data_IF_249043851867
#
_entry.id   IF_249043851867
#
_cell.length_a   1.000
_cell.length_b   1.000
_cell.length_c   1.000
_cell.angle_alpha   90.00
_cell.angle_beta   90.00
_cell.angle_gamma   90.00
#
_symmetry.space_group_name_H-M   'P 1'
#
loop_
_entity.id
_entity.type
_entity.pdbx_description
1 polymer ?
#
# COMPACT_ATOMS: atom_id res chain seq x y z
N UNK A 1 -59.60 -47.07 -44.90
CA UNK A 1 -58.23 -46.90 -45.09
C UNK A 1 -57.94 -44.86 -45.91
N UNK A 2 -58.47 -44.22 -45.47
CA UNK A 2 -58.34 -42.80 -45.87
C UNK A 2 -57.05 -42.04 -44.95
N UNK A 3 -56.20 -41.76 -45.78
CA UNK A 3 -54.89 -40.77 -45.81
C UNK A 3 -55.26 -39.75 -45.61
N UNK A 4 -55.24 -38.64 -44.26
CA UNK A 4 -55.44 -37.63 -44.46
C UNK A 4 -54.28 -36.77 -44.01
N UNK A 5 -53.90 -36.19 -45.69
CA UNK A 5 -52.67 -35.74 -45.25
C UNK A 5 -53.00 -33.61 -45.13
N UNK A 6 -52.64 -33.26 -44.02
CA UNK A 6 -52.77 -31.91 -44.05
C UNK A 6 -51.53 -31.26 -44.33
N UNK A 7 -51.85 -30.55 -45.20
CA UNK A 7 -51.40 -29.14 -46.30
C UNK A 7 -50.74 -28.78 -45.32
N UNK A 8 -49.63 -28.55 -44.29
CA UNK A 8 -48.86 -27.61 -43.50
C UNK A 8 -48.38 -26.27 -44.58
N UNK A 9 -49.26 -25.57 -44.81
CA UNK A 9 -48.81 -24.44 -45.40
C UNK A 9 -47.96 -23.82 -44.59
N UNK A 10 -46.74 -23.12 -44.19
CA UNK A 10 -46.22 -22.49 -43.33
C UNK A 10 -46.29 -20.91 -44.07
N UNK A 11 -47.06 -20.11 -43.37
CA UNK A 11 -47.52 -18.86 -43.90
C UNK A 11 -45.65 -17.43 -44.17
N UNK A 12 -45.83 -17.34 -45.39
CA UNK A 12 -45.00 -16.35 -45.71
C UNK A 12 -44.29 -15.05 -44.29
N UNK A 13 -43.22 -15.24 -44.35
CA UNK A 13 -43.10 -13.56 -43.64
C UNK A 13 -43.47 -12.67 -44.68
N UNK A 14 -44.13 -11.92 -43.91
CA UNK A 14 -44.43 -10.37 -44.36
C UNK A 14 -43.64 -9.49 -43.66
N UNK A 15 -42.20 -9.28 -45.17
CA UNK A 15 -41.63 -8.11 -44.56
C UNK A 15 -42.32 -7.29 -44.22
N UNK A 16 -42.65 -6.20 -43.59
CA UNK A 16 -42.91 -4.71 -43.30
C UNK A 16 -41.63 -3.73 -43.49
N UNK A 17 -41.72 -3.22 -44.73
CA UNK A 17 -40.84 -2.26 -45.38
C UNK A 17 -41.33 -1.27 -44.56
N UNK A 18 -39.88 -1.06 -43.66
CA UNK A 18 -39.76 0.13 -42.78
C UNK A 18 -39.85 1.94 -44.03
N UNK A 19 -40.24 2.33 -43.44
CA UNK A 19 -39.98 3.88 -44.14
C UNK A 19 -38.34 4.26 -44.37
N UNK A 20 -37.60 4.37 -45.67
CA UNK A 20 -36.00 4.59 -45.06
C UNK A 20 -36.37 5.84 -44.50
N UNK A 21 -35.66 6.00 -43.41
CA UNK A 21 -35.23 7.41 -42.59
C UNK A 21 -34.03 7.78 -43.45
N UNK A 22 -34.18 9.19 -43.98
CA UNK A 22 -33.03 9.88 -44.43
C UNK A 22 -31.99 9.52 -43.94
N UNK A 23 -30.73 8.88 -44.40
CA UNK A 23 -29.48 8.60 -44.27
C UNK A 23 -28.72 9.88 -43.93
N UNK A 24 -28.75 10.62 -42.46
CA UNK A 24 -27.53 11.29 -42.02
C UNK A 24 -26.34 11.23 -42.58
N UNK A 25 -25.73 12.45 -43.26
CA UNK A 25 -24.37 12.66 -43.80
C UNK A 25 -23.52 12.20 -42.42
N UNK A 26 -22.93 10.75 -43.56
CA UNK A 26 -21.36 10.25 -42.28
C UNK A 26 -20.35 11.23 -41.99
N UNK A 27 -20.49 11.75 -41.07
CA UNK A 27 -18.97 12.56 -40.14
C UNK A 27 -18.00 11.34 -39.72
N UNK A 28 -17.29 11.25 -40.19
CA UNK A 28 -16.17 10.38 -39.49
C UNK A 28 -16.28 10.79 -38.56
N UNK A 29 -15.80 9.63 -37.06
CA UNK A 29 -15.25 9.88 -35.79
C UNK A 29 -14.73 10.46 -36.01
N UNK A 30 -14.13 11.90 -34.99
CA UNK A 30 -12.83 12.30 -34.90
C UNK A 30 -11.84 11.68 -34.46
N UNK A 31 -10.42 11.87 -34.65
CA UNK A 31 -9.83 10.78 -33.66
C UNK A 31 -9.84 11.17 -32.24
N UNK A 32 -10.31 10.29 -31.81
CA UNK A 32 -10.40 9.86 -30.43
C UNK A 32 -8.66 9.51 -30.06
N UNK A 33 -7.84 10.68 -29.81
CA UNK A 33 -6.63 10.16 -28.96
C UNK A 33 -6.81 9.56 -27.67
N UNK A 34 -7.05 8.33 -27.47
CA UNK A 34 -6.78 7.66 -26.45
C UNK A 34 -5.58 7.74 -25.77
N UNK A 35 -4.81 8.73 -25.78
CA UNK A 35 -4.08 8.91 -24.55
C UNK A 35 -3.99 8.18 -23.52
N UNK A 36 -4.24 7.03 -23.58
CA UNK A 36 -4.08 6.35 -22.03
C UNK A 36 -2.16 6.26 -21.83
N UNK A 37 -2.36 7.33 -21.09
CA UNK A 37 -1.78 7.28 -19.98
C UNK A 37 -1.91 6.60 -19.21
N UNK A 38 -0.85 4.79 -19.20
CA UNK A 38 -1.03 3.51 -18.18
C UNK A 38 -0.11 4.88 -17.56
N UNK A 39 -0.97 5.18 -16.73
CA UNK A 39 -0.63 5.52 -15.16
C UNK A 39 0.39 4.19 -14.37
N UNK A 40 1.39 4.55 -13.95
CA UNK A 40 2.52 3.27 -13.80
C UNK A 40 1.38 2.58 -12.50
N UNK A 41 1.30 1.72 -12.63
CA UNK A 41 0.51 0.67 -11.67
C UNK A 41 2.08 -0.05 -11.11
N UNK A 42 1.96 0.82 -9.82
CA UNK A 42 3.51 -0.52 -8.77
C UNK A 42 3.11 -1.98 -8.94
N UNK A 43 3.68 -2.54 -9.22
CA UNK A 43 3.51 -4.22 -9.51
C UNK A 43 3.47 -4.24 -8.13
N UNK A 44 1.98 -5.42 -7.39
CA UNK A 44 1.83 -5.34 -6.28
C UNK A 44 3.19 -6.22 -5.53
N UNK A 45 3.34 -6.65 -4.57
CA UNK A 45 4.31 -7.88 -3.71
C UNK A 45 3.73 -8.78 -3.72
N UNK A 46 4.44 -10.04 -3.74
CA UNK A 46 3.95 -11.16 -3.16
C UNK A 46 4.02 -11.40 -1.38
N UNK A 47 3.14 -11.40 -0.62
CA UNK A 47 2.53 -11.91 0.54
C UNK A 47 4.40 -12.35 1.48
N UNK A 48 4.74 -13.26 1.08
CA UNK A 48 6.25 -13.72 1.41
C UNK A 48 6.97 -12.37 1.24
N UNK A 49 7.36 -12.05 0.13
CA UNK A 49 7.85 -10.08 0.10
C UNK A 49 7.48 -9.23 0.80
N UNK A 50 6.86 -8.93 1.15
CA UNK A 50 5.85 -8.23 1.92
C UNK A 50 6.68 -8.50 3.08
N UNK A 51 6.37 -9.92 3.92
CA UNK A 51 6.89 -10.12 5.30
C UNK A 51 8.20 -9.91 5.23
N UNK A 52 9.24 -10.15 3.95
CA UNK A 52 10.57 -10.47 4.13
C UNK A 52 11.17 -8.83 4.43
N UNK A 53 10.65 -8.05 3.67
CA UNK A 53 10.68 -6.80 3.55
C UNK A 53 10.16 -5.23 5.01
N UNK A 54 9.07 -6.31 5.57
CA UNK A 54 8.51 -5.98 6.56
C UNK A 54 9.41 -6.15 7.71
N UNK A 55 10.13 -7.14 7.88
CA UNK A 55 11.02 -7.65 9.31
C UNK A 55 12.38 -6.60 8.42
N UNK A 56 12.94 -6.44 7.56
CA UNK A 56 14.07 -5.58 7.19
C UNK A 56 14.03 -4.14 7.42
N UNK A 57 12.28 -3.79 7.33
CA UNK A 57 12.27 -2.10 8.01
C UNK A 57 12.33 -2.02 9.09
N UNK A 58 12.31 -3.00 10.04
CA UNK A 58 12.43 -2.74 11.36
C UNK A 58 14.17 -3.26 12.11
N UNK A 59 14.75 -4.30 11.69
CA UNK A 59 15.96 -4.69 11.57
C UNK A 59 16.87 -3.32 10.54
N UNK A 60 16.47 -2.76 9.83
CA UNK A 60 16.77 -1.14 9.18
C UNK A 60 17.32 -0.59 10.38
N UNK A 61 16.57 0.00 11.35
CA UNK A 61 16.83 0.59 12.40
C UNK A 61 18.16 1.04 13.12
N UNK A 62 18.40 -0.74 13.55
CA UNK A 62 19.74 -1.05 13.89
C UNK A 62 20.80 -0.44 12.98
N UNK A 63 20.87 -0.70 11.79
CA UNK A 63 22.02 -0.41 10.75
C UNK A 63 21.98 0.65 10.64
N UNK A 64 21.05 1.68 10.62
CA UNK A 64 20.80 3.30 10.40
C UNK A 64 21.32 3.81 11.71
N UNK A 65 21.16 3.35 13.09
CA UNK A 65 21.59 3.35 14.01
C UNK A 65 23.10 3.79 14.46
N UNK A 66 24.26 3.29 13.79
CA UNK A 66 25.31 3.52 13.52
C UNK A 66 26.00 4.94 13.19
N UNK A 67 24.76 5.47 12.11
CA UNK A 67 25.25 6.95 11.31
C UNK A 67 24.19 7.83 12.26
N UNK A 68 24.07 7.46 13.63
CA UNK A 68 22.64 8.60 14.25
C UNK A 68 21.51 9.17 13.72
N UNK A 69 20.90 8.18 12.36
CA UNK A 69 20.13 8.63 12.08
C UNK A 69 19.35 7.29 11.83
N UNK A 70 19.21 6.50 12.94
CA UNK A 70 17.72 5.63 12.74
C UNK A 70 16.75 5.46 11.83
N UNK A 71 16.29 7.03 11.84
CA UNK A 71 14.73 7.02 11.09
C UNK A 71 15.35 6.77 9.60
N UNK A 72 16.29 6.86 9.02
CA UNK A 72 16.40 6.99 7.84
C UNK A 72 16.12 5.14 7.07
N UNK A 73 16.43 4.44 8.14
CA UNK A 73 15.93 3.15 7.50
C UNK A 73 14.80 2.62 7.08
N UNK A 74 13.79 2.82 7.86
CA UNK A 74 12.12 2.84 8.00
C UNK A 74 11.69 3.72 7.10
N UNK A 75 12.33 5.19 6.69
CA UNK A 75 11.58 6.26 5.97
C UNK A 75 11.83 5.76 4.58
N UNK A 76 13.38 5.05 4.18
CA UNK A 76 13.48 4.93 2.74
C UNK A 76 12.53 3.35 2.56
N UNK A 77 12.26 2.57 3.28
CA UNK A 77 11.30 1.85 2.96
C UNK A 77 10.06 1.51 2.90
N UNK A 78 9.41 2.91 4.13
CA UNK A 78 7.89 3.19 3.56
C UNK A 78 8.44 4.04 2.31
N UNK A 79 9.07 4.98 1.68
CA UNK A 79 8.95 5.61 0.18
C UNK A 79 9.08 4.62 -0.85
N UNK A 80 9.63 3.36 -0.93
CA UNK A 80 10.08 2.66 -1.99
C UNK A 80 9.08 1.80 -1.67
N UNK A 81 8.55 1.19 -0.66
CA UNK A 81 7.21 0.01 -0.56
C UNK A 81 6.03 0.60 -0.45
N UNK A 82 5.84 1.71 -0.13
CA UNK A 82 4.15 1.55 0.51
C UNK A 82 3.36 1.59 -0.52
N UNK A 83 3.30 1.49 -1.57
CA UNK A 83 2.52 0.90 -2.92
C UNK A 83 2.51 -0.18 -3.26
N UNK A 84 3.56 -0.96 -2.86
CA UNK A 84 4.06 -2.14 -2.92
C UNK A 84 3.19 -3.78 -2.56
N UNK A 85 1.97 -2.77 -1.54
CA UNK A 85 1.22 -3.82 -0.76
C UNK A 85 0.79 -3.38 1.01
N UNK A 86 -0.01 -3.88 1.37
CA UNK A 86 -1.07 -3.10 2.68
C UNK A 86 0.01 -3.45 3.62
N UNK A 87 0.42 -4.57 4.11
CA UNK A 87 1.39 -5.29 4.71
C UNK A 87 2.38 -4.70 5.18
N UNK A 88 3.31 -4.58 3.98
CA UNK A 88 4.71 -3.91 4.23
C UNK A 88 4.66 -2.03 4.34
N UNK A 89 3.01 -1.50 3.71
CA UNK A 89 3.16 0.29 3.80
C UNK A 89 2.48 0.03 4.95
N UNK A 90 2.04 -1.06 6.63
CA UNK A 90 1.51 -0.86 7.59
C UNK A 90 2.70 -0.77 8.62
N UNK A 91 3.61 -1.77 8.30
CA UNK A 91 4.86 -2.01 9.19
C UNK A 91 5.83 -0.90 9.05
N UNK A 92 6.30 -0.32 7.39
CA UNK A 92 6.97 0.75 7.53
C UNK A 92 6.40 2.46 8.36
N UNK A 93 5.40 2.46 7.82
CA UNK A 93 4.95 3.90 8.06
C UNK A 93 4.85 3.41 10.01
N UNK A 94 4.62 2.54 10.71
CA UNK A 94 4.70 1.96 12.28
C UNK A 94 6.02 2.62 12.63
N UNK A 95 6.99 1.83 12.08
CA UNK A 95 8.41 1.76 12.33
C UNK A 95 8.80 3.17 11.83
N UNK A 96 8.34 4.03 11.22
CA UNK A 96 8.98 5.36 10.75
C UNK A 96 8.36 6.22 12.12
N UNK A 97 7.07 5.88 12.24
CA UNK A 97 6.58 6.91 13.02
C UNK A 97 6.76 7.10 14.75
N UNK A 98 7.40 5.83 15.05
CA UNK A 98 8.19 5.49 16.56
C UNK A 98 9.03 5.95 16.14
N UNK A 99 10.08 5.95 15.62
CA UNK A 99 11.29 6.74 15.27
C UNK A 99 11.11 8.25 15.31
N UNK A 100 10.30 8.44 14.84
CA UNK A 100 10.32 10.12 14.80
C UNK A 100 10.11 10.34 16.14
N UNK A 101 9.09 9.54 16.69
CA UNK A 101 8.91 10.28 18.06
C UNK A 101 9.31 9.55 19.21
N UNK A 102 10.59 9.04 18.87
CA UNK A 102 11.56 8.49 20.04
C UNK A 102 12.59 9.30 19.93
N UNK A 103 12.74 9.69 18.47
CA UNK A 103 14.11 11.16 18.15
C UNK A 103 13.19 12.48 18.89
N UNK A 104 12.45 12.61 18.50
CA UNK A 104 11.73 13.93 19.82
C UNK A 104 11.91 13.65 20.94
N UNK A 105 11.66 12.87 21.76
CA UNK A 105 12.06 12.40 23.21
C UNK A 105 14.04 12.37 23.21
N UNK A 106 14.49 12.13 22.34
CA UNK A 106 16.07 11.97 22.66
C UNK A 106 15.76 13.83 22.77
N UNK A 107 15.74 14.04 21.74
CA UNK A 107 16.25 15.77 21.55
C UNK A 107 15.81 16.79 22.52
N UNK A 108 14.35 16.30 23.39
CA UNK A 108 14.50 16.64 24.85
C UNK A 108 15.55 16.24 26.34
N UNK A 109 15.79 14.87 25.73
CA UNK A 109 16.53 14.35 26.64
C UNK A 109 17.78 14.95 27.23
N UNK A 110 18.59 15.40 25.94
CA UNK A 110 19.73 16.68 25.71
C UNK A 110 19.99 17.61 26.69
N UNK A 111 18.96 18.44 26.65
CA UNK A 111 18.70 19.61 27.94
C UNK A 111 18.75 18.90 29.77
N UNK A 112 18.07 17.99 28.91
CA UNK A 112 17.46 17.31 30.95
C UNK A 112 19.10 16.46 31.33
N UNK A 113 20.15 16.41 30.49
CA UNK A 113 20.77 15.85 31.20
C UNK A 113 22.11 16.53 31.92
N UNK A 114 21.71 17.79 31.88
CA UNK A 114 22.55 18.71 33.03
C UNK A 114 22.03 18.44 34.29
N UNK A 115 20.91 17.95 34.45
CA UNK A 115 20.14 17.29 35.59
C UNK A 115 20.13 16.23 35.64
N UNK A 116 21.05 15.39 34.99
CA UNK A 116 21.23 13.94 35.17
C UNK A 116 19.76 12.54 34.77
N UNK A 117 18.59 13.43 34.67
CA UNK A 117 17.60 13.12 34.42
C UNK A 117 17.51 12.50 32.52
N UNK A 118 18.36 13.28 32.34
CA UNK A 118 18.10 13.34 30.54
C UNK A 118 18.50 11.76 30.03
N UNK A 119 19.92 11.63 30.94
CA UNK A 119 20.70 9.66 30.94
C UNK A 119 19.29 9.18 31.32
N UNK A 120 19.09 9.26 32.38
CA UNK A 120 17.50 8.18 32.24
C UNK A 120 17.25 7.73 31.41
N UNK A 121 16.28 9.06 31.23
CA UNK A 121 14.91 9.10 30.13
C UNK A 121 15.76 8.67 28.52
N UNK A 122 16.83 8.98 27.86
CA UNK A 122 17.85 8.62 26.89
C UNK A 122 17.93 7.10 27.03
N UNK A 123 17.99 6.59 28.07
CA UNK A 123 18.76 4.84 28.24
C UNK A 123 16.90 4.20 28.01
N UNK A 124 16.00 5.18 29.00
CA UNK A 124 14.70 4.53 28.54
C UNK A 124 14.46 4.04 27.17
N UNK A 125 14.36 5.27 26.43
CA UNK A 125 14.31 5.50 25.39
C UNK A 125 14.86 4.19 24.58
N UNK A 126 16.18 4.39 24.47
CA UNK A 126 16.92 3.16 23.51
C UNK A 126 16.56 2.12 24.08
N UNK A 127 16.30 1.79 25.19
CA UNK A 127 15.73 0.00 25.67
C UNK A 127 14.14 0.02 24.88
N UNK A 128 13.54 0.99 25.28
CA UNK A 128 12.32 0.66 24.08
C UNK A 128 12.17 0.53 22.82
N UNK A 129 13.02 1.19 22.67
CA UNK A 129 13.43 1.56 20.91
C UNK A 129 13.98 -0.20 20.51
N UNK A 130 15.05 -0.61 21.14
CA UNK A 130 15.31 -2.29 21.06
C UNK A 130 13.95 -3.04 21.06
N UNK A 131 13.96 -3.03 22.33
CA UNK A 131 12.41 -4.15 22.62
C UNK A 131 11.60 -3.91 21.45
N UNK A 132 10.67 -2.92 21.10
CA UNK A 132 9.88 -2.62 20.38
C UNK A 132 10.22 -3.03 18.84
N UNK A 133 11.12 -2.84 18.36
CA UNK A 133 11.88 -3.38 17.26
C UNK A 133 12.04 -4.60 17.04
N UNK A 134 12.16 -5.27 17.85
CA UNK A 134 12.38 -6.81 17.63
C UNK A 134 11.08 -7.27 18.08
N UNK A 135 10.25 -6.73 19.06
CA UNK A 135 8.57 -7.24 18.84
C UNK A 135 8.19 -6.85 17.14
N UNK A 136 8.68 -5.65 16.80
CA UNK A 136 7.87 -5.77 15.46
C UNK A 136 8.62 -6.46 14.59
N UNK A 137 9.73 -6.71 14.16
CA UNK A 137 10.14 -7.96 13.78
C UNK A 137 9.78 -9.32 13.94
N UNK A 138 9.42 -9.58 15.02
CA UNK A 138 8.48 -10.85 15.41
C UNK A 138 7.44 -11.27 14.55
N UNK A 139 6.67 -10.04 14.70
CA UNK A 139 5.61 -9.90 14.61
C UNK A 139 5.22 -9.97 13.22
N UNK A 140 6.02 -9.49 12.34
CA UNK A 140 6.08 -9.55 10.84
C UNK A 140 6.86 -10.59 10.67
N UNK A 141 7.34 -11.39 11.27
CA UNK A 141 7.66 -12.56 10.38
C UNK A 141 6.88 -13.79 10.70
N UNK A 142 5.62 -13.31 11.34
CA UNK A 142 4.48 -14.35 11.98
C UNK A 142 3.49 -13.73 10.78
N UNK A 143 3.66 -12.46 9.92
CA UNK A 143 2.09 -12.08 9.42
C UNK A 143 1.51 -11.53 9.60
N UNK A 144 1.87 -10.64 10.96
CA UNK A 144 0.75 -9.89 12.46
C UNK A 144 1.06 -8.43 12.07
N UNK A 145 -0.09 -7.60 12.05
CA UNK A 145 0.31 -6.37 12.09
C UNK A 145 0.95 -5.83 13.04
N UNK A 146 1.92 -5.10 13.58
CA UNK A 146 2.48 -4.37 15.06
C UNK A 146 2.07 -3.04 14.76
N UNK A 147 1.67 -2.68 16.41
CA UNK A 147 1.25 -1.05 16.79
C UNK A 147 2.26 -0.67 17.92
N UNK A 148 2.84 0.17 17.33
CA UNK A 148 3.90 0.52 18.41
C UNK A 148 3.20 1.23 19.65
N UNK A 149 3.62 1.60 20.80
CA UNK A 149 3.09 2.21 21.98
C UNK A 149 3.84 3.29 21.94
N UNK A 150 2.67 4.31 22.30
CA UNK A 150 3.65 5.53 22.93
C UNK A 150 3.92 6.47 21.43
N UNK A 151 3.50 5.77 20.03
CA UNK A 151 3.54 6.51 18.90
C UNK A 151 2.73 7.87 18.25
N UNK A 152 3.41 9.10 18.15
CA UNK A 152 2.59 9.71 17.26
C UNK A 152 2.84 9.75 15.50
N UNK A 153 1.11 8.97 15.23
CA UNK A 153 1.34 8.86 13.86
C UNK A 153 1.68 10.48 13.00
N UNK A 154 2.39 10.27 12.21
CA UNK A 154 2.91 11.14 11.09
C UNK A 154 2.13 10.61 9.99
N UNK A 155 2.53 9.56 9.53
CA UNK A 155 2.42 8.91 7.85
C UNK A 155 1.62 7.78 8.07
N UNK A 156 0.74 7.47 7.33
CA UNK A 156 0.00 6.15 6.97
C UNK A 156 0.27 4.89 5.93
#
# INVERSE_FOLDING_TARGET
MTENTQDYRRPEPQYVQQPSEPVAPYSPPAPQFSGTQSAYQPVPMSPADQRAWAIATHLSAFLAAFVALSFLGPLFMYIIFRDRGAFIRHHSAEALNFQLTMWIGLIISVPLMLVLIGLVTAGAIAMTMLVCHILGAVAASQGRDYRYPFTIRFVS
#
